data_IF_831900345683
#
_entry.id   IF_831900345683
#
_cell.length_a   1.000
_cell.length_b   1.000
_cell.length_c   1.000
_cell.angle_alpha   90.00
_cell.angle_beta   90.00
_cell.angle_gamma   90.00
#
_symmetry.space_group_name_H-M   'P 1'
#
loop_
_entity.id
_entity.type
_entity.pdbx_description
1 polymer ?
#
# COMPACT_ATOMS: atom_id res chain seq x y z
N UNK A 1 18.59 -18.32 -15.27
CA UNK A 1 18.25 -19.68 -14.80
C UNK A 1 20.28 -19.98 -14.91
N UNK A 2 20.07 -20.59 -13.80
CA UNK A 2 21.91 -21.46 -13.41
C UNK A 2 21.44 -22.95 -14.34
N UNK A 3 22.05 -23.71 -14.48
CA UNK A 3 21.89 -24.57 -15.33
C UNK A 3 21.47 -26.33 -13.93
N UNK A 4 21.89 -25.64 -13.04
CA UNK A 4 21.50 -26.72 -12.14
C UNK A 4 19.82 -27.05 -11.73
N UNK A 5 19.11 -25.51 -11.60
CA UNK A 5 17.42 -25.91 -12.15
C UNK A 5 17.08 -26.15 -13.22
N UNK A 6 17.51 -26.33 -13.98
CA UNK A 6 17.28 -26.99 -15.39
C UNK A 6 17.65 -28.91 -15.02
N UNK A 7 18.83 -29.12 -14.22
CA UNK A 7 19.09 -30.51 -13.98
C UNK A 7 18.05 -31.09 -12.98
N UNK A 8 17.56 -30.26 -12.22
CA UNK A 8 16.34 -30.70 -10.88
C UNK A 8 15.30 -30.96 -11.40
N UNK A 9 14.82 -30.12 -12.69
CA UNK A 9 13.61 -30.12 -13.56
C UNK A 9 13.54 -31.33 -14.21
N UNK A 10 14.47 -31.99 -14.94
CA UNK A 10 14.56 -32.92 -15.46
C UNK A 10 14.61 -34.53 -14.94
N UNK A 11 15.08 -34.52 -13.13
CA UNK A 11 14.51 -35.52 -12.87
C UNK A 11 13.48 -35.66 -12.47
N UNK A 12 12.20 -35.11 -12.70
CA UNK A 12 10.37 -35.05 -12.41
C UNK A 12 9.79 -35.61 -13.98
N UNK A 13 11.26 -35.91 -15.07
CA UNK A 13 10.60 -36.54 -16.08
C UNK A 13 10.41 -38.05 -15.50
N UNK A 14 9.21 -38.93 -15.58
CA UNK A 14 8.99 -40.13 -15.64
C UNK A 14 10.04 -41.08 -16.51
N UNK A 15 10.65 -41.98 -15.98
CA UNK A 15 11.57 -42.83 -16.44
C UNK A 15 11.39 -43.60 -18.07
N UNK A 16 9.80 -43.94 -17.90
CA UNK A 16 8.87 -44.56 -18.72
C UNK A 16 9.09 -43.52 -20.07
N UNK A 17 9.23 -42.14 -20.43
CA UNK A 17 9.11 -41.69 -21.51
C UNK A 17 10.65 -41.69 -21.67
N UNK A 18 12.03 -41.79 -21.04
CA UNK A 18 13.42 -41.95 -21.64
C UNK A 18 12.96 -43.49 -22.24
N UNK A 19 12.67 -44.29 -21.55
CA UNK A 19 12.60 -45.54 -21.95
C UNK A 19 11.75 -46.26 -23.43
N UNK A 20 10.60 -45.28 -23.55
CA UNK A 20 10.26 -45.21 -24.73
C UNK A 20 10.76 -44.67 -25.99
N UNK A 21 11.91 -43.23 -25.23
CA UNK A 21 12.68 -42.91 -26.15
C UNK A 21 13.53 -43.27 -27.02
N UNK A 22 14.18 -44.79 -26.45
CA UNK A 22 15.29 -45.57 -26.72
C UNK A 22 15.11 -46.84 -27.52
N UNK A 23 13.76 -47.07 -28.00
CA UNK A 23 13.04 -48.54 -28.18
C UNK A 23 12.39 -47.50 -29.71
N UNK A 24 12.43 -46.50 -30.00
CA UNK A 24 11.86 -46.40 -31.33
C UNK A 24 12.83 -46.71 -32.51
N UNK A 25 12.54 -47.28 -33.48
CA UNK A 25 13.33 -47.92 -34.39
C UNK A 25 14.00 -46.84 -35.33
N UNK A 26 15.87 -46.95 -35.37
CA UNK A 26 16.30 -46.06 -35.69
C UNK A 26 16.08 -45.29 -37.53
N UNK A 27 14.79 -45.04 -38.22
CA UNK A 27 14.77 -44.48 -39.39
C UNK A 27 15.47 -43.26 -39.62
N UNK A 28 16.58 -42.96 -39.91
CA UNK A 28 17.56 -41.88 -40.60
C UNK A 28 16.24 -40.72 -40.61
N UNK A 29 15.35 -40.09 -40.23
CA UNK A 29 14.45 -38.93 -40.43
C UNK A 29 15.68 -37.47 -41.18
N UNK A 30 15.53 -36.94 -41.88
CA UNK A 30 15.83 -35.83 -41.92
C UNK A 30 16.09 -34.86 -41.23
N UNK A 31 17.34 -34.40 -41.24
CA UNK A 31 17.55 -33.42 -40.55
C UNK A 31 16.47 -31.65 -40.28
N UNK A 32 15.82 -31.67 -41.70
CA UNK A 32 14.69 -31.38 -41.55
C UNK A 32 13.24 -31.37 -40.95
N UNK A 33 13.26 -32.88 -40.90
CA UNK A 33 11.89 -32.61 -39.75
C UNK A 33 12.18 -32.21 -38.39
N UNK A 34 13.82 -32.68 -37.97
CA UNK A 34 13.66 -32.31 -36.43
C UNK A 34 13.42 -30.80 -36.11
N UNK A 35 14.09 -29.50 -36.95
CA UNK A 35 13.42 -28.40 -36.94
C UNK A 35 12.28 -28.15 -37.09
N UNK A 36 11.62 -28.89 -38.06
CA UNK A 36 10.24 -28.58 -38.29
C UNK A 36 9.18 -28.59 -37.21
N UNK A 37 9.34 -29.93 -36.31
CA UNK A 37 8.73 -30.13 -35.29
C UNK A 37 9.28 -29.27 -33.79
N UNK A 38 10.27 -28.89 -33.95
CA UNK A 38 10.23 -27.70 -33.11
C UNK A 38 10.02 -26.49 -33.52
N UNK A 39 10.31 -25.87 -34.50
CA UNK A 39 9.47 -24.63 -35.12
C UNK A 39 7.89 -24.79 -34.78
N UNK A 40 7.15 -26.09 -35.25
CA UNK A 40 5.57 -25.87 -34.49
C UNK A 40 5.10 -26.05 -33.59
N UNK A 41 6.00 -26.69 -32.69
CA UNK A 41 6.04 -26.52 -31.28
C UNK A 41 6.21 -25.19 -30.60
N UNK A 42 7.21 -24.63 -31.34
CA UNK A 42 7.80 -22.68 -30.69
C UNK A 42 6.43 -21.85 -31.49
N UNK A 43 5.76 -22.41 -32.71
CA UNK A 43 5.03 -21.74 -33.07
C UNK A 43 3.76 -21.96 -32.58
N UNK A 44 3.23 -23.18 -32.01
CA UNK A 44 1.90 -23.29 -30.88
C UNK A 44 2.02 -22.63 -29.72
N UNK A 45 3.20 -22.61 -28.89
CA UNK A 45 3.32 -21.84 -27.75
C UNK A 45 3.06 -20.54 -28.62
N UNK A 46 3.76 -20.07 -29.47
CA UNK A 46 3.13 -18.27 -29.52
C UNK A 46 1.82 -18.23 -30.28
N UNK A 47 1.35 -19.01 -30.48
CA UNK A 47 -0.28 -18.83 -30.93
C UNK A 47 -0.93 -18.62 -29.87
N UNK A 48 -0.75 -19.85 -29.05
CA UNK A 48 -1.96 -20.04 -27.64
C UNK A 48 -1.49 -18.71 -26.81
N UNK A 49 -0.26 -17.94 -26.69
CA UNK A 49 0.34 -16.87 -25.77
C UNK A 49 -0.31 -15.56 -26.09
N UNK A 50 -0.10 -15.65 -27.78
CA UNK A 50 -0.23 -14.06 -28.91
C UNK A 50 -2.26 -13.96 -27.87
N UNK A 51 -3.30 -14.19 -27.95
CA UNK A 51 -4.12 -14.32 -27.74
C UNK A 51 -4.53 -13.95 -26.19
N UNK A 52 -4.02 -14.13 -25.36
CA UNK A 52 -4.00 -13.17 -24.42
C UNK A 52 -3.18 -12.25 -24.20
N UNK A 53 -2.04 -12.29 -24.85
CA UNK A 53 -1.36 -10.43 -24.82
C UNK A 53 -1.60 -9.73 -25.78
N UNK A 54 -2.39 -10.13 -26.73
CA UNK A 54 -3.21 -9.08 -27.46
C UNK A 54 -4.75 -8.72 -27.07
N UNK A 55 -4.90 -8.94 -25.48
CA UNK A 55 -5.85 -8.14 -25.10
C UNK A 55 -5.35 -7.21 -23.98
N UNK A 56 -4.16 -6.47 -23.67
CA UNK A 56 -3.76 -6.01 -22.83
C UNK A 56 -3.04 -4.57 -23.88
N UNK A 57 -3.52 -3.53 -23.18
CA UNK A 57 -2.09 -2.40 -24.38
C UNK A 57 -0.89 -2.59 -23.68
N UNK A 58 0.15 -2.52 -24.82
CA UNK A 58 1.66 -2.52 -24.59
C UNK A 58 1.88 -1.67 -23.36
N UNK A 59 1.32 -0.75 -22.90
CA UNK A 59 1.95 -0.12 -21.37
C UNK A 59 1.63 -1.12 -20.26
N UNK A 60 0.27 -1.64 -20.22
CA UNK A 60 -0.65 -2.47 -18.87
C UNK A 60 0.80 -4.05 -18.95
N UNK A 61 1.12 -4.22 -20.13
CA UNK A 61 1.97 -5.36 -20.64
C UNK A 61 3.33 -5.37 -19.86
N UNK A 62 3.88 -4.18 -19.73
CA UNK A 62 5.22 -3.61 -19.57
C UNK A 62 4.90 -3.74 -17.92
N UNK A 63 3.80 -3.20 -17.42
CA UNK A 63 3.67 -2.74 -16.10
C UNK A 63 3.34 -4.32 -15.05
N UNK A 64 2.65 -5.12 -16.11
CA UNK A 64 3.16 -6.37 -15.17
C UNK A 64 3.89 -7.17 -15.21
N UNK A 65 5.30 -7.27 -16.22
CA UNK A 65 6.08 -7.58 -16.20
C UNK A 65 7.13 -6.75 -15.35
N UNK A 66 6.65 -5.35 -14.99
CA UNK A 66 7.49 -4.52 -14.08
C UNK A 66 7.04 -5.06 -12.38
N UNK A 67 6.22 -5.02 -11.83
CA UNK A 67 5.56 -5.21 -11.07
C UNK A 67 5.81 -7.03 -10.72
N UNK A 68 5.06 -8.32 -11.01
CA UNK A 68 5.10 -9.08 -11.19
C UNK A 68 5.15 -10.09 -12.28
N UNK A 69 6.91 -10.19 -11.94
CA UNK A 69 7.29 -10.70 -13.31
C UNK A 69 7.37 -12.18 -13.72
N UNK A 70 7.14 -12.49 -12.08
CA UNK A 70 7.04 -14.34 -12.01
C UNK A 70 5.90 -14.91 -12.58
N UNK A 71 4.43 -14.05 -12.34
CA UNK A 71 3.30 -14.38 -12.82
C UNK A 71 2.36 -13.58 -13.97
N UNK A 72 3.53 -12.77 -14.59
CA UNK A 72 2.82 -12.03 -15.88
C UNK A 72 2.02 -12.87 -16.68
N UNK A 73 2.66 -13.56 -17.64
CA UNK A 73 2.31 -14.66 -18.14
C UNK A 73 1.07 -15.21 -18.26
N UNK A 74 0.44 -15.35 -16.47
CA UNK A 74 -0.60 -16.22 -16.20
C UNK A 74 -2.18 -15.36 -16.03
N UNK A 75 -1.61 -13.81 -16.20
CA UNK A 75 -2.82 -13.24 -16.05
C UNK A 75 -3.49 -13.14 -17.09
N UNK A 76 -4.35 -13.08 -16.46
CA UNK A 76 -5.92 -12.85 -17.82
C UNK A 76 -6.89 -11.73 -17.50
N UNK A 77 -7.64 -11.53 -18.63
CA UNK A 77 -7.95 -10.41 -18.98
C UNK A 77 -9.40 -10.26 -18.60
N UNK A 78 -10.38 -9.77 -17.44
CA UNK A 78 -11.53 -9.27 -16.86
C UNK A 78 -12.13 -8.78 -17.30
N UNK A 79 -11.68 -7.33 -17.87
CA UNK A 79 -12.69 -6.28 -18.51
C UNK A 79 -14.13 -5.83 -17.89
N UNK A 80 -14.31 -5.87 -16.30
CA UNK A 80 -15.43 -5.30 -16.00
C UNK A 80 -14.86 -4.00 -15.43
N UNK A 81 -16.39 -2.76 -15.67
CA UNK A 81 -15.63 -1.96 -14.90
C UNK A 81 -17.01 -0.79 -14.43
N UNK A 82 -17.42 0.37 -14.07
CA UNK A 82 -18.23 0.92 -13.40
C UNK A 82 -17.45 2.50 -13.54
N UNK A 83 -18.63 3.02 -13.32
CA UNK A 83 -18.37 4.57 -13.66
C UNK A 83 -19.35 5.24 -12.35
N UNK A 84 -18.55 6.13 -11.90
CA UNK A 84 -19.10 7.37 -11.13
C UNK A 84 -18.57 8.91 -10.89
N UNK A 85 -19.18 9.81 -10.49
CA UNK A 85 -18.43 11.12 -10.12
C UNK A 85 -17.06 11.28 -11.01
N UNK A 86 -17.17 10.90 -12.38
CA UNK A 86 -16.01 11.02 -13.57
C UNK A 86 -14.92 10.39 -13.58
N UNK A 87 -15.27 9.19 -12.74
CA UNK A 87 -14.19 8.66 -12.47
C UNK A 87 -14.90 7.00 -12.85
N UNK A 88 -14.16 6.40 -13.77
CA UNK A 88 -14.22 4.93 -14.52
C UNK A 88 -13.25 3.79 -13.18
N UNK A 89 -13.94 2.77 -12.71
CA UNK A 89 -13.22 1.73 -12.09
C UNK A 89 -13.08 0.53 -13.05
N UNK A 90 -11.93 0.00 -13.43
CA UNK A 90 -11.95 -1.42 -14.10
C UNK A 90 -11.30 -2.18 -13.67
N UNK A 91 -11.50 -3.31 -13.45
CA UNK A 91 -10.67 -4.61 -12.65
C UNK A 91 -10.29 -5.39 -14.37
N UNK A 92 -8.85 -5.36 -14.56
CA UNK A 92 -8.22 -4.75 -16.14
C UNK A 92 -7.65 -6.65 -16.06
N UNK A 93 -7.11 -6.93 -15.27
CA UNK A 93 -6.62 -8.28 -15.22
C UNK A 93 -6.66 -9.09 -13.41
N UNK A 94 -6.61 -10.88 -13.91
CA UNK A 94 -6.72 -11.34 -12.47
C UNK A 94 -5.33 -12.46 -13.05
N UNK A 95 -4.85 -12.93 -11.82
CA UNK A 95 -3.89 -14.26 -12.01
C UNK A 95 -4.84 -14.53 -11.02
N UNK A 96 -5.65 -15.93 -10.74
CA UNK A 96 -5.81 -17.18 -9.79
C UNK A 96 -4.99 -18.55 -9.01
N UNK A 97 -4.31 -18.64 -8.31
CA UNK A 97 -3.97 -19.69 -8.22
C UNK A 97 -4.39 -20.25 -6.66
N UNK A 98 -4.47 -21.46 -6.95
CA UNK A 98 -5.04 -22.02 -5.59
C UNK A 98 -5.97 -21.29 -4.56
N UNK A 99 -5.43 -20.98 -3.24
CA UNK A 99 -6.14 -20.06 -2.49
C UNK A 99 -5.98 -18.54 -2.62
N UNK A 100 -4.88 -17.66 -3.81
CA UNK A 100 -4.52 -16.66 -3.40
C UNK A 100 -4.81 -15.71 -5.00
N UNK A 101 -5.12 -14.98 -5.16
CA UNK A 101 -5.31 -13.88 -6.30
C UNK A 101 -4.28 -12.76 -6.46
N UNK A 102 -4.21 -12.08 -7.64
CA UNK A 102 -3.32 -11.19 -7.63
C UNK A 102 -4.19 -10.26 -8.68
N UNK A 103 -4.94 -9.22 -8.78
CA UNK A 103 -5.84 -8.80 -9.13
C UNK A 103 -5.51 -7.03 -9.33
N UNK A 104 -5.39 -6.63 -11.15
CA UNK A 104 -5.23 -5.60 -11.31
C UNK A 104 -6.13 -4.81 -11.58
N UNK A 105 -6.33 -3.44 -11.16
CA UNK A 105 -7.25 -2.42 -11.06
C UNK A 105 -6.87 -1.03 -11.52
N UNK A 106 -7.87 -0.59 -12.58
CA UNK A 106 -7.54 0.70 -12.70
C UNK A 106 -8.63 1.73 -12.25
N UNK A 107 -8.15 2.94 -12.10
CA UNK A 107 -9.05 4.11 -11.66
C UNK A 107 -8.77 5.05 -12.90
N UNK A 108 -9.60 5.88 -13.71
CA UNK A 108 -9.22 6.50 -14.75
C UNK A 108 -10.14 7.94 -14.33
N UNK A 109 -9.32 8.86 -14.18
CA UNK A 109 -10.33 10.08 -14.09
C UNK A 109 -10.59 10.79 -15.75
N UNK A 110 -11.98 10.77 -15.95
CA UNK A 110 -12.05 11.29 -17.06
C UNK A 110 -12.07 12.63 -17.42
N UNK A 111 -12.42 13.02 -16.19
CA UNK A 111 -11.94 15.00 -16.47
C UNK A 111 -10.78 15.58 -16.03
N UNK A 112 -9.78 14.47 -16.20
CA UNK A 112 -7.79 14.72 -15.84
C UNK A 112 -8.24 15.54 -14.45
N UNK A 113 -8.71 16.07 -13.48
CA UNK A 113 -8.63 17.02 -12.31
C UNK A 113 -8.97 16.19 -11.17
N UNK A 114 -9.17 14.93 -10.92
CA UNK A 114 -9.99 14.47 -9.58
C UNK A 114 -8.49 14.06 -8.68
N UNK A 115 -7.51 13.29 -9.14
CA UNK A 115 -6.61 12.60 -8.58
C UNK A 115 -5.33 12.82 -9.90
N UNK A 116 -4.20 13.13 -8.74
CA UNK A 116 -2.92 12.62 -9.18
C UNK A 116 -2.34 11.67 -9.10
N UNK A 117 -0.49 11.21 -9.08
CA UNK A 117 0.07 10.72 -8.92
C UNK A 117 0.52 9.81 -7.80
N UNK A 118 -0.26 10.87 -6.20
CA UNK A 118 -0.09 10.58 -5.19
C UNK A 118 -1.86 9.74 -4.57
N UNK A 119 -2.27 9.72 -5.59
CA UNK A 119 -4.19 8.66 -5.33
C UNK A 119 -3.51 7.49 -4.49
N UNK A 120 -4.91 7.07 -3.53
CA UNK A 120 -4.79 6.47 -2.79
C UNK A 120 -6.18 6.00 -2.43
N UNK A 121 -6.63 5.06 -2.05
CA UNK A 121 -7.86 4.62 -2.12
C UNK A 121 -8.01 4.74 -0.48
N UNK A 122 -7.62 5.02 0.42
CA UNK A 122 -7.60 5.98 1.98
C UNK A 122 -8.30 4.59 2.64
N UNK A 123 -8.18 3.12 2.93
CA UNK A 123 -8.75 2.33 3.14
C UNK A 123 -10.09 2.57 3.28
N UNK A 124 -10.39 2.96 1.93
CA UNK A 124 -11.85 2.37 1.62
C UNK A 124 -12.64 1.92 0.61
N UNK A 125 -11.72 0.57 0.46
CA UNK A 125 -12.01 -0.13 -1.01
C UNK A 125 -12.11 -1.44 0.51
N UNK A 126 -13.34 -2.25 -0.09
CA UNK A 126 -13.95 -3.62 -0.04
C UNK A 126 -13.72 -4.40 -0.65
N UNK A 127 -13.32 -5.70 -0.40
CA UNK A 127 -13.00 -7.21 -1.23
C UNK A 127 -14.26 -7.70 -0.23
N UNK A 128 -15.43 -8.20 -0.91
CA UNK A 128 -16.57 -8.80 -0.25
C UNK A 128 -16.24 -10.27 -0.97
N UNK A 129 -15.96 -11.15 -0.31
CA UNK A 129 -15.80 -12.86 -1.21
C UNK A 129 -16.78 -13.76 -0.06
N UNK A 130 -17.18 -14.86 -0.74
CA UNK A 130 -17.82 -15.80 0.20
C UNK A 130 -17.22 -16.83 1.27
N UNK A 131 -15.93 -15.99 1.25
CA UNK A 131 -15.03 -17.02 2.18
C UNK A 131 -14.28 -15.86 2.81
N UNK A 132 -13.47 -16.39 4.21
CA UNK A 132 -12.46 -15.54 5.07
C UNK A 132 -10.80 -15.58 3.95
N UNK A 133 -10.72 -14.29 4.01
CA UNK A 133 -9.53 -13.83 3.32
C UNK A 133 -8.75 -12.69 3.74
N UNK A 134 -7.58 -12.71 3.73
CA UNK A 134 -6.40 -11.46 3.72
C UNK A 134 -5.77 -10.55 2.75
N UNK A 135 -6.43 -9.34 2.47
CA UNK A 135 -6.27 -8.76 1.03
C UNK A 135 -5.85 -7.61 1.35
N UNK A 136 -4.84 -6.91 0.61
CA UNK A 136 -3.84 -5.38 0.37
C UNK A 136 -4.14 -5.10 -1.25
N UNK A 137 -4.12 -4.05 -0.75
CA UNK A 137 -4.13 -2.97 -2.16
C UNK A 137 -3.09 -1.59 -2.15
N UNK A 138 -2.19 -1.93 -3.01
CA UNK A 138 -1.40 -0.59 -3.07
C UNK A 138 -1.39 0.27 -4.51
N UNK A 139 -1.05 0.96 -4.78
CA UNK A 139 -0.68 2.06 -6.06
C UNK A 139 0.41 0.95 -6.82
N UNK A 140 0.17 0.44 -7.76
CA UNK A 140 1.11 -0.27 -8.98
C UNK A 140 1.94 1.24 -9.94
N UNK A 141 1.21 1.70 -10.73
CA UNK A 141 1.42 3.18 -11.30
C UNK A 141 0.60 3.70 -11.68
N UNK A 142 0.94 5.50 -12.10
CA UNK A 142 -0.05 5.95 -12.46
C UNK A 142 0.83 6.00 -14.58
N UNK A 143 -0.69 6.65 -15.02
CA UNK A 143 -0.22 7.35 -16.16
C UNK A 143 -0.88 8.94 -16.21
N UNK A 144 0.09 9.30 -16.42
CA UNK A 144 -0.40 10.95 -16.31
C UNK A 144 -1.18 11.81 -17.68
N UNK A 145 -0.66 10.87 -18.55
CA UNK A 145 -1.39 10.91 -20.38
C UNK A 145 -2.83 10.53 -20.42
N UNK A 146 -2.75 9.70 -19.14
CA UNK A 146 -4.76 8.89 -19.26
C UNK A 146 -4.98 9.47 -18.26
N UNK A 147 -4.52 10.00 -17.07
CA UNK A 147 -4.56 10.22 -15.71
C UNK A 147 -5.41 8.98 -15.04
N UNK A 148 -5.09 7.70 -15.04
CA UNK A 148 -5.21 6.56 -14.97
C UNK A 148 -4.06 5.67 -13.83
N UNK A 149 -4.61 5.33 -12.85
CA UNK A 149 -3.92 4.86 -11.62
C UNK A 149 -3.88 3.73 -11.61
N UNK A 150 -3.18 2.72 -11.73
CA UNK A 150 -3.55 1.33 -11.82
C UNK A 150 -3.13 0.18 -10.19
N UNK A 151 -3.60 -0.17 -9.65
CA UNK A 151 -3.97 -0.84 -8.42
C UNK A 151 -3.22 -2.27 -8.63
N UNK A 152 -2.47 -2.69 -7.21
CA UNK A 152 -2.51 -4.73 -7.51
C UNK A 152 -3.29 -4.63 -6.29
N UNK A 153 -4.10 -5.45 -6.03
CA UNK A 153 -4.79 -6.00 -4.94
C UNK A 153 -4.10 -7.57 -5.29
N UNK A 154 -3.61 -7.96 -3.67
CA UNK A 154 -3.36 -9.41 -3.23
C UNK A 154 -4.62 -9.71 -2.28
N UNK A 155 -4.82 -10.97 -2.89
CA UNK A 155 -5.80 -11.44 -1.90
C UNK A 155 -5.19 -13.58 -1.65
N UNK A 156 -5.43 -13.44 -0.19
CA UNK A 156 -5.29 -15.10 0.29
C UNK A 156 -6.05 -15.32 1.67
N UNK A 157 -6.65 -16.34 1.03
CA UNK A 157 -7.55 -17.40 1.41
C UNK A 157 -7.42 -17.73 2.78
N UNK A 158 -7.79 -17.70 3.99
CA UNK A 158 -7.49 -18.61 5.14
C UNK A 158 -7.11 -19.79 5.03
N UNK A 159 -8.77 -20.56 4.82
CA UNK A 159 -8.04 -22.12 5.15
C UNK A 159 -7.57 -22.97 4.33
N UNK A 160 -6.72 -22.02 3.21
CA UNK A 160 -5.63 -22.40 2.19
C UNK A 160 -6.71 -23.36 0.64
N UNK A 161 -8.56 -23.13 0.80
CA UNK A 161 -8.91 -24.04 -0.07
C UNK A 161 -9.09 -22.81 -0.94
N UNK A 162 -9.50 -23.92 -2.55
CA UNK A 162 -8.95 -22.87 -4.08
C UNK A 162 -10.33 -21.68 -3.62
N UNK A 163 -9.89 -20.55 -4.84
CA UNK A 163 -10.84 -19.47 -4.83
C UNK A 163 -11.05 -19.83 -6.06
N UNK A 164 -10.72 -20.67 -7.16
CA UNK A 164 -11.28 -20.64 -8.61
C UNK A 164 -12.78 -20.77 -8.81
N UNK A 165 -13.32 -20.11 -9.37
CA UNK A 165 -14.91 -20.39 -9.31
C UNK A 165 -15.74 -19.27 -8.65
N UNK A 166 -15.26 -18.60 -7.37
CA UNK A 166 -15.70 -18.37 -6.77
C UNK A 166 -15.72 -16.42 -7.02
N UNK A 167 -16.55 -15.76 -6.71
CA UNK A 167 -16.64 -14.41 -6.91
C UNK A 167 -16.34 -13.26 -5.89
N UNK A 168 -15.96 -12.17 -6.39
CA UNK A 168 -15.06 -11.20 -6.03
C UNK A 168 -15.97 -9.88 -6.15
N UNK A 169 -16.66 -8.73 -5.04
CA UNK A 169 -17.27 -8.06 -5.34
C UNK A 169 -15.91 -6.55 -5.04
N UNK A 170 -15.01 -5.82 -5.73
CA UNK A 170 -14.36 -5.18 -5.37
C UNK A 170 -15.34 -3.63 -5.31
N UNK A 171 -15.05 -3.12 -4.21
CA UNK A 171 -15.81 -1.69 -4.06
C UNK A 171 -14.98 -0.27 -3.73
N UNK A 172 -15.17 0.63 -3.84
CA UNK A 172 -14.38 1.88 -3.28
C UNK A 172 -15.65 3.26 -3.21
N UNK A 173 -15.07 3.29 -2.08
CA UNK A 173 -16.20 5.26 -1.74
C UNK A 173 -15.38 6.32 -1.47
N UNK A 174 -13.91 6.32 -1.64
CA UNK A 174 -13.28 7.74 -1.46
C UNK A 174 -11.92 7.76 -1.91
N UNK A 175 -11.40 8.29 -2.57
CA UNK A 175 -9.63 8.53 -3.08
C UNK A 175 -9.10 9.80 -2.60
N UNK A 176 -8.40 9.62 -2.18
CA UNK A 176 -7.29 10.72 -1.58
C UNK A 176 -6.47 10.83 -2.54
N UNK A 177 -6.00 11.79 -2.76
CA UNK A 177 -5.34 12.66 -3.58
C UNK A 177 -4.16 13.90 -3.06
N UNK A 178 -3.10 14.69 -3.99
CA UNK A 178 -2.33 15.30 -3.67
C UNK A 178 -1.68 15.32 -2.22
N UNK A 179 -0.91 13.86 -2.46
CA UNK A 179 -0.04 14.04 -0.89
C UNK A 179 0.67 14.61 -1.18
N UNK A 180 1.48 15.11 -0.27
CA UNK A 180 2.63 15.95 -0.16
C UNK A 180 3.01 15.22 1.60
N UNK A 181 4.78 15.45 1.14
CA UNK A 181 5.68 14.58 2.52
C UNK A 181 6.41 16.15 3.15
N UNK A 182 6.31 16.80 4.05
CA UNK A 182 7.37 17.92 4.43
C UNK A 182 7.90 17.03 5.35
N UNK A 183 9.23 17.07 5.06
CA UNK A 183 10.05 16.46 6.01
C UNK A 183 11.36 17.82 6.69
N UNK A 184 11.77 18.01 7.74
CA UNK A 184 13.10 18.75 8.10
C UNK A 184 12.79 19.39 9.29
N UNK A 185 13.66 20.21 9.93
CA UNK A 185 13.70 21.03 11.17
C UNK A 185 12.90 21.79 11.53
N UNK A 186 12.09 21.82 12.64
CA UNK A 186 10.96 23.07 12.82
C UNK A 186 11.60 24.39 13.41
N UNK A 187 12.00 25.14 12.59
CA UNK A 187 12.95 26.05 12.66
C UNK A 187 11.68 27.66 13.69
N UNK A 188 12.99 27.49 14.65
CA UNK A 188 12.07 29.11 15.53
C UNK A 188 11.03 28.74 16.77
N UNK A 189 11.35 27.39 16.25
CA UNK A 189 10.94 26.47 18.31
C UNK A 189 11.62 26.63 19.31
N UNK A 190 11.31 27.55 20.30
CA UNK A 190 12.43 27.07 21.45
C UNK A 190 11.73 26.18 21.99
N UNK A 191 12.28 24.84 22.64
CA UNK A 191 11.94 23.93 23.35
C UNK A 191 11.95 24.39 24.80
N UNK A 192 12.97 25.00 25.64
CA UNK A 192 12.79 25.78 26.73
C UNK A 192 11.87 26.82 26.94
N UNK A 193 11.35 27.75 25.99
CA UNK A 193 10.70 28.82 26.44
C UNK A 193 9.26 28.40 25.97
N UNK A 194 9.09 27.48 25.70
CA UNK A 194 7.88 26.92 25.29
C UNK A 194 6.90 25.97 26.10
N UNK A 195 7.56 25.56 26.90
CA UNK A 195 7.26 24.41 27.97
C UNK A 195 5.97 25.13 28.62
N UNK A 196 5.23 23.88 28.68
CA UNK A 196 3.60 23.86 28.92
C UNK A 196 3.81 22.98 30.58
N UNK A 197 3.41 23.24 31.81
CA UNK A 197 3.11 22.36 32.74
C UNK A 197 1.27 21.50 32.65
N UNK A 198 0.40 22.32 31.65
CA UNK A 198 -1.12 21.92 31.59
C UNK A 198 -0.87 20.68 30.96
N UNK A 199 -1.71 19.88 32.03
CA UNK A 199 -2.05 18.37 31.51
C UNK A 199 -3.76 18.30 31.99
N UNK A 200 -3.89 17.08 30.79
CA UNK A 200 -5.18 16.55 30.83
C UNK A 200 -5.40 15.28 30.98
N UNK A 201 -6.31 13.83 31.20
CA UNK A 201 -6.68 12.76 30.48
C UNK A 201 -7.69 12.84 29.86
N UNK A 202 -7.48 11.71 28.75
CA UNK A 202 -8.02 11.19 27.45
C UNK A 202 -7.93 9.83 27.23
N UNK A 203 -9.25 9.77 26.59
CA UNK A 203 -9.14 8.16 26.11
C UNK A 203 -8.51 8.46 24.76
N UNK A 204 -7.37 7.72 24.77
CA UNK A 204 -6.84 7.40 23.71
C UNK A 204 -7.23 6.90 22.60
N UNK A 205 -6.84 7.13 21.01
CA UNK A 205 -7.80 6.51 19.69
C UNK A 205 -6.71 5.68 19.77
N UNK A 206 -5.37 5.84 19.93
CA UNK A 206 -4.50 5.14 19.45
C UNK A 206 -3.37 5.24 20.42
N UNK A 207 -2.31 4.04 20.64
CA UNK A 207 -0.95 4.12 21.90
C UNK A 207 0.12 3.33 20.61
N UNK A 208 0.95 4.14 20.60
CA UNK A 208 2.56 3.37 20.40
C UNK A 208 3.45 3.29 21.21
N UNK A 209 4.28 2.67 21.00
CA UNK A 209 5.85 2.29 21.95
C UNK A 209 5.40 1.39 23.42
N UNK A 210 6.23 1.09 24.05
CA UNK A 210 6.55 0.29 24.94
C UNK A 210 5.59 0.95 26.59
N UNK A 211 5.82 2.38 26.47
CA UNK A 211 5.22 3.21 27.31
C UNK A 211 4.09 2.85 27.82
N UNK A 212 3.10 2.14 27.10
CA UNK A 212 2.03 2.46 27.86
C UNK A 212 1.29 1.14 27.62
N UNK A 213 1.91 0.33 28.28
CA UNK A 213 1.73 -1.09 29.06
C UNK A 213 0.53 -2.03 28.48
N UNK A 214 0.48 -3.33 28.27
CA UNK A 214 -0.06 -4.46 27.40
C UNK A 214 -1.56 -3.94 27.39
N UNK A 215 -1.44 -3.85 28.28
CA UNK A 215 -3.69 -3.76 28.91
C UNK A 215 -4.34 -2.55 28.03
N UNK A 216 -3.77 -2.30 27.14
CA UNK A 216 -5.13 -1.00 27.18
C UNK A 216 -5.41 -0.25 28.08
N UNK A 217 -4.39 1.05 28.84
CA UNK A 217 -4.73 2.02 29.58
C UNK A 217 -6.38 2.16 28.69
N UNK A 218 -7.07 2.52 29.33
CA UNK A 218 -8.38 2.96 29.81
C UNK A 218 -8.58 4.54 29.37
N UNK A 219 -7.10 5.37 29.97
CA UNK A 219 -6.93 6.86 29.89
C UNK A 219 -5.90 7.07 30.43
N UNK A 220 -4.84 7.85 29.58
CA UNK A 220 -3.81 8.20 29.64
C UNK A 220 -3.80 10.38 29.96
N UNK A 221 -2.37 10.07 30.65
CA UNK A 221 -2.22 12.26 31.03
C UNK A 221 -0.92 12.28 30.12
N UNK A 222 -1.90 13.66 29.14
CA UNK A 222 -1.08 14.48 28.13
C UNK A 222 -1.12 15.25 28.25
N UNK A 223 -0.35 16.41 27.51
CA UNK A 223 -0.42 17.73 26.96
C UNK A 223 -1.63 18.44 27.09
N UNK A 224 -2.17 19.46 27.85
CA UNK A 224 -3.36 19.88 27.71
C UNK A 224 -3.02 20.94 26.11
N UNK A 225 -4.01 20.99 25.06
CA UNK A 225 -3.59 21.55 24.10
C UNK A 225 -3.78 23.02 24.30
N UNK A 226 -2.40 23.50 23.78
CA UNK A 226 -2.56 25.08 23.98
C UNK A 226 -2.50 26.09 21.98
N UNK A 227 -1.92 26.89 22.61
CA UNK A 227 -1.98 27.71 20.82
C UNK A 227 -1.13 27.02 20.36
N UNK A 228 -1.42 27.46 18.97
CA UNK A 228 -0.29 27.12 18.15
C UNK A 228 0.94 27.25 18.20
N UNK A 229 2.00 26.69 18.51
CA UNK A 229 3.40 27.21 18.31
C UNK A 229 4.22 27.40 17.18
N UNK A 230 3.88 26.29 16.54
CA UNK A 230 4.37 26.05 14.89
C UNK A 230 3.42 25.80 13.89
N UNK A 231 3.14 25.84 12.98
CA UNK A 231 2.31 24.95 11.79
C UNK A 231 3.22 24.90 10.83
N UNK A 232 4.03 23.87 10.23
CA UNK A 232 5.37 23.45 9.77
C UNK A 232 4.66 23.48 7.81
N UNK A 233 3.14 22.76 7.95
CA UNK A 233 2.31 22.69 6.76
C UNK A 233 1.38 22.75 6.88
N UNK A 234 0.28 23.21 6.21
CA UNK A 234 -1.26 23.46 6.47
C UNK A 234 -1.72 21.91 6.90
N UNK A 235 -2.69 21.90 7.60
CA UNK A 235 -3.04 20.82 8.21
C UNK A 235 -2.30 20.18 9.77
N UNK A 236 -1.33 20.69 10.06
CA UNK A 236 -0.51 19.97 11.02
C UNK A 236 -0.02 21.45 11.99
N UNK A 237 -0.42 21.38 13.16
CA UNK A 237 0.35 22.02 14.35
C UNK A 237 1.11 21.54 15.53
N UNK A 238 2.18 22.41 15.76
CA UNK A 238 2.76 21.57 17.14
C UNK A 238 1.88 22.64 18.29
N UNK A 239 1.41 21.84 19.12
CA UNK A 239 0.57 22.27 20.16
C UNK A 239 0.62 22.59 21.70
N UNK A 240 1.47 21.60 21.83
CA UNK A 240 2.34 21.83 23.25
C UNK A 240 3.55 20.65 23.28
N UNK A 241 4.51 21.74 24.10
CA UNK A 241 6.06 21.18 24.35
C UNK A 241 5.63 21.08 26.12
N UNK A 242 6.00 20.30 26.75
CA UNK A 242 6.00 20.09 28.71
C UNK A 242 6.66 18.53 29.28
N UNK A 243 6.66 18.89 29.91
CA UNK A 243 6.92 17.29 30.97
C UNK A 243 5.60 16.85 31.50
N UNK A 244 5.99 15.45 31.54
CA UNK A 244 4.51 14.76 32.08
C UNK A 244 4.93 13.67 32.53
N UNK A 245 5.23 13.34 34.46
CA UNK A 245 5.76 12.58 34.78
C UNK A 245 7.09 12.56 34.47
N UNK A 246 7.53 13.48 34.53
CA UNK A 246 9.54 13.81 33.92
C UNK A 246 9.62 13.20 33.06
N UNK A 247 8.52 12.75 31.98
CA UNK A 247 9.37 12.36 30.57
C UNK A 247 8.66 13.90 29.83
N UNK A 248 9.57 14.33 28.26
CA UNK A 248 9.27 15.36 27.71
C UNK A 248 8.23 14.28 26.98
N UNK A 249 7.35 15.87 26.64
CA UNK A 249 5.86 15.46 25.69
C UNK A 249 6.20 16.72 24.52
N UNK A 250 5.94 15.85 23.45
CA UNK A 250 5.58 17.52 22.52
C UNK A 250 4.27 16.93 21.46
N UNK A 251 3.10 17.51 21.51
CA UNK A 251 2.31 17.53 21.06
C UNK A 251 2.05 18.07 19.58
N UNK A 252 1.30 17.34 19.12
CA UNK A 252 1.26 17.71 17.44
C UNK A 252 -0.83 17.98 17.26
N UNK A 253 -0.97 18.76 16.37
CA UNK A 253 -2.60 18.63 15.86
C UNK A 253 -2.13 18.22 14.35
N UNK A 254 -3.28 17.21 13.97
CA UNK A 254 -3.33 16.70 12.73
C UNK A 254 -5.33 17.26 12.79
N UNK A 255 -5.13 18.22 11.52
CA UNK A 255 -7.11 18.53 11.18
C UNK A 255 -7.17 17.87 10.23
N UNK A 256 -8.36 17.49 10.36
CA UNK A 256 -9.43 16.95 9.17
C UNK A 256 -9.00 15.33 8.83
N UNK A 257 -8.74 14.74 9.78
CA UNK A 257 -8.13 13.49 9.89
C UNK A 257 -9.15 12.27 9.11
N UNK A 258 -10.57 12.29 9.11
CA UNK A 258 -11.81 12.09 8.57
C UNK A 258 -11.95 11.77 7.34
N UNK A 259 -11.26 13.06 6.57
CA UNK A 259 -11.14 13.90 5.50
C UNK A 259 -9.69 13.25 4.37
N UNK A 260 -8.70 13.39 5.37
CA UNK A 260 -7.52 13.14 4.78
C UNK A 260 -7.07 12.23 5.91
N UNK A 261 -5.41 12.76 4.66
CA UNK A 261 -4.32 11.76 5.20
C UNK A 261 -3.35 12.23 6.10
N UNK A 262 -3.85 13.17 6.84
CA UNK A 262 -3.27 14.16 7.80
C UNK A 262 -2.09 13.57 8.95
N UNK A 263 -1.14 12.96 8.63
CA UNK A 263 -0.26 12.59 10.09
C UNK A 263 0.99 12.75 9.98
N UNK A 264 1.72 12.06 10.43
CA UNK A 264 3.51 12.04 10.86
C UNK A 264 4.44 12.00 12.23
N UNK A 265 5.56 12.53 12.19
CA UNK A 265 6.75 11.86 13.38
C UNK A 265 7.34 12.61 13.93
N UNK A 266 7.41 13.06 14.59
CA UNK A 266 8.32 13.72 15.50
C UNK A 266 9.58 13.23 15.65
N UNK A 267 10.79 13.67 16.08
CA UNK A 267 12.24 13.09 16.63
C UNK A 267 12.95 14.30 17.36
N UNK A 268 13.90 14.62 18.06
CA UNK A 268 14.75 14.89 18.53
C UNK A 268 16.10 15.15 17.60
N UNK A 269 16.82 16.25 17.17
CA UNK A 269 17.92 16.05 16.99
C UNK A 269 18.77 16.85 17.61
N UNK A 270 20.34 16.28 18.01
CA UNK A 270 20.98 17.43 19.10
C UNK A 270 21.78 18.06 17.77
N UNK A 271 21.59 19.65 18.77
CA UNK A 271 22.51 20.33 17.12
C UNK A 271 23.98 20.36 17.04
N UNK A 272 24.62 19.65 17.94
CA UNK A 272 25.77 20.10 18.01
C UNK A 272 26.32 18.36 17.09
N UNK A 273 25.70 17.13 17.32
CA UNK A 273 26.42 16.20 17.08
C UNK A 273 25.30 15.50 15.75
N UNK A 274 24.59 16.08 15.17
CA UNK A 274 23.48 15.54 14.56
C UNK A 274 22.82 14.69 14.37
N UNK A 275 22.68 14.08 15.93
CA UNK A 275 21.78 12.61 16.24
C UNK A 275 20.51 13.02 16.40
N UNK A 276 20.03 12.17 15.84
CA UNK A 276 18.44 12.22 15.96
C UNK A 276 17.96 10.78 17.20
N UNK A 277 16.98 11.34 17.59
CA UNK A 277 16.31 10.50 18.84
C UNK A 277 14.80 10.23 18.83
N UNK A 278 14.48 9.11 18.22
CA UNK A 278 12.91 9.10 17.78
C UNK A 278 12.20 8.88 19.29
N UNK A 279 11.19 9.15 19.18
CA UNK A 279 9.95 9.14 20.22
C UNK A 279 9.80 7.86 20.68
N UNK A 280 9.58 7.45 22.39
CA UNK A 280 9.68 6.65 22.74
C UNK A 280 8.36 5.58 22.96
N UNK A 281 6.94 6.92 22.18
CA UNK A 281 6.00 6.37 22.30
C UNK A 281 5.06 7.50 21.73
N UNK A 282 3.91 7.43 21.65
CA UNK A 282 3.08 8.26 21.71
C UNK A 282 1.36 7.65 22.04
N UNK A 283 0.96 9.07 22.35
CA UNK A 283 -0.52 8.50 22.58
C UNK A 283 -1.23 9.69 21.76
N UNK A 284 -2.43 9.45 20.66
CA UNK A 284 -3.62 10.18 20.14
C UNK A 284 -4.85 9.93 20.54
N UNK A 285 -5.16 10.96 20.24
CA UNK A 285 -6.89 11.05 20.58
C UNK A 285 -7.36 12.32 20.06
N UNK A 286 -8.53 12.24 20.15
CA UNK A 286 -9.55 13.36 19.43
C UNK A 286 -9.48 14.85 19.63
N UNK A 287 -9.69 15.71 18.89
CA UNK A 287 -10.52 17.39 19.58
C UNK A 287 -11.97 17.04 19.83
N UNK A 288 -12.50 17.96 20.40
CA UNK A 288 -13.68 18.19 20.82
C UNK A 288 -14.48 17.74 20.03
N UNK A 289 -14.78 18.14 18.88
CA UNK A 289 -14.79 17.93 17.25
C UNK A 289 -15.25 16.42 16.70
N UNK A 290 -14.33 16.12 17.24
CA UNK A 290 -13.95 14.51 16.41
C UNK A 290 -13.27 14.41 15.22
N UNK A 291 -13.20 15.98 14.66
CA UNK A 291 -12.48 15.77 13.52
C UNK A 291 -10.91 15.34 13.23
N UNK A 292 -10.71 16.07 13.91
CA UNK A 292 -8.65 16.34 14.23
C UNK A 292 -8.73 15.67 15.61
N UNK A 293 -7.12 15.05 15.29
CA UNK A 293 -6.35 14.47 16.50
C UNK A 293 -4.97 15.09 16.73
N UNK A 294 -4.83 15.37 18.35
CA UNK A 294 -3.90 15.16 18.46
C UNK A 294 -3.17 13.54 19.24
N UNK A 295 -1.80 14.07 18.70
CA UNK A 295 -0.64 13.22 18.92
C UNK A 295 0.48 13.78 19.82
N UNK A 296 0.55 12.86 21.19
CA UNK A 296 1.41 13.47 22.15
C UNK A 296 2.50 12.33 21.99
N UNK A 297 3.77 13.05 21.50
CA UNK A 297 4.68 12.48 21.11
C UNK A 297 5.67 12.26 22.54
N UNK A 298 6.46 11.27 23.37
CA UNK A 298 7.16 10.87 24.56
C UNK A 298 8.04 10.68 24.28
N UNK A 299 8.95 11.18 25.12
CA UNK A 299 10.59 11.03 24.73
C UNK A 299 11.03 10.57 26.22
N UNK A 300 12.00 9.60 26.80
CA UNK A 300 12.64 9.36 27.58
C UNK A 300 13.83 9.77 28.36
N UNK A 301 14.16 10.03 29.00
CA UNK A 301 15.91 10.80 29.45
C UNK A 301 16.08 11.47 28.93
N UNK A 302 15.21 12.77 28.21
CA UNK A 302 15.38 14.11 27.98
C UNK A 302 15.20 15.03 29.53
N UNK A 303 16.37 15.64 29.93
CA UNK A 303 16.36 16.22 30.83
C UNK A 303 15.71 18.12 30.39
N UNK A 304 15.13 19.15 31.28
CA UNK A 304 14.80 20.15 31.06
C UNK A 304 16.30 21.23 30.59
N UNK A 305 17.03 21.11 31.34
CA UNK A 305 18.24 21.59 31.68
C UNK A 305 19.18 22.04 30.06
N UNK A 306 18.82 20.69 29.10
CA UNK A 306 19.72 20.08 28.08
C UNK A 306 18.29 20.32 26.90
N UNK A 307 17.04 20.75 27.09
CA UNK A 307 16.59 21.29 25.81
C UNK A 307 17.03 22.03 24.75
N UNK A 308 17.58 22.69 25.39
CA UNK A 308 18.51 23.95 24.51
C UNK A 308 19.69 23.63 23.43
N UNK A 309 20.17 22.51 23.25
CA UNK A 309 20.59 21.32 22.70
C UNK A 309 19.96 20.29 21.78
N UNK A 310 18.96 20.79 21.67
CA UNK A 310 17.68 19.89 20.58
C UNK A 310 17.27 20.71 19.69
N UNK A 311 17.24 20.50 18.66
CA UNK A 311 15.54 20.60 17.91
C UNK A 311 14.69 19.48 17.50
N UNK A 312 13.30 20.25 17.33
CA UNK A 312 12.44 19.56 16.68
C UNK A 312 12.59 19.29 15.23
N UNK A 313 12.58 17.86 14.89
CA UNK A 313 12.47 17.14 13.53
C UNK A 313 11.16 16.96 13.24
N UNK A 314 10.42 16.92 12.08
CA UNK A 314 9.39 16.44 11.82
C UNK A 314 9.00 15.76 10.34
N UNK A 315 8.33 14.88 10.19
CA UNK A 315 8.21 14.00 9.39
C UNK A 315 6.86 14.35 8.93
N UNK A 316 6.07 15.10 8.18
CA UNK A 316 4.45 15.55 7.96
C UNK A 316 4.00 14.65 6.60
N UNK A 317 3.00 14.41 6.39
CA UNK A 317 2.46 14.22 5.39
C UNK A 317 1.03 14.26 5.41
N UNK A 318 0.38 15.01 4.21
CA UNK A 318 -0.49 15.70 4.13
C UNK A 318 -1.38 15.90 2.75
N UNK A 319 -2.40 15.74 2.14
CA UNK A 319 -3.56 15.39 1.55
C UNK A 319 -4.22 16.55 1.17
N UNK A 320 -4.79 16.56 -0.06
CA UNK A 320 -6.11 17.18 -0.28
C UNK A 320 -7.36 16.70 0.10
N UNK A 321 -8.89 17.10 0.14
CA UNK A 321 -9.91 16.31 0.55
C UNK A 321 -10.12 15.25 -0.36
N UNK A 322 -11.23 14.32 0.08
CA UNK A 322 -11.73 13.07 -0.51
C UNK A 322 -12.28 13.16 -2.13
N UNK A 323 -12.06 13.01 -2.96
CA UNK A 323 -13.26 12.63 -4.14
C UNK A 323 -14.03 11.44 -3.74
N UNK A 324 -15.13 11.26 -3.47
CA UNK A 324 -16.37 10.60 -3.18
C UNK A 324 -16.65 9.93 -4.58
N UNK A 325 -17.22 8.96 -4.09
CA UNK A 325 -18.24 7.92 -4.88
C UNK A 325 -18.82 6.55 -4.91
N UNK A 326 -19.30 5.78 -5.86
CA UNK A 326 -19.89 4.74 -5.19
C UNK A 326 -19.24 3.74 -6.45
N UNK A 327 -18.22 3.10 -6.52
CA UNK A 327 -17.55 2.17 -7.50
C UNK A 327 -17.48 0.83 -6.79
N UNK A 328 -18.14 0.34 -7.62
CA UNK A 328 -18.17 -1.81 -7.68
C UNK A 328 -18.53 -2.25 -8.88
N UNK A 329 -17.49 -3.54 -8.34
CA UNK A 329 -17.37 -4.33 -9.64
C UNK A 329 -17.55 -6.04 -9.17
N UNK A 330 -18.17 -6.88 -9.53
CA UNK A 330 -18.40 -7.83 -9.52
C UNK A 330 -17.84 -8.45 -10.67
N UNK A 331 -17.15 -9.94 -10.25
CA UNK A 331 -16.46 -11.17 -11.19
C UNK A 331 -15.95 -12.19 -10.83
N UNK A 332 -15.77 -13.27 -11.51
CA UNK A 332 -15.74 -14.61 -11.33
C UNK A 332 -13.89 -14.45 -11.00
N UNK A 333 -13.61 -14.91 -9.84
CA UNK A 333 -12.57 -15.45 -9.95
C UNK A 333 -12.14 -17.17 -10.53
N UNK A 334 -11.76 -16.27 -12.13
CA UNK A 334 -11.47 -17.60 -13.25
C UNK A 334 -10.07 -17.29 -13.51
N UNK A 335 -10.06 -18.48 -14.13
CA UNK A 335 -8.35 -18.69 -14.77
C UNK A 335 -8.48 -18.83 -16.06
N UNK A 336 -9.68 -19.22 -16.37
CA UNK A 336 -10.53 -19.15 -18.13
C UNK A 336 -10.67 -17.37 -18.40
N UNK A 337 -10.28 -17.07 -19.77
CA UNK A 337 -10.78 -16.00 -20.16
C UNK A 337 -12.28 -16.30 -20.26
N UNK A 338 -13.08 -15.64 -19.97
CA UNK A 338 -14.92 -16.09 -20.33
C UNK A 338 -15.00 -16.25 -21.53
N UNK A 339 -15.69 -17.28 -22.04
CA UNK A 339 -16.24 -16.92 -23.54
C UNK A 339 -16.75 -15.83 -24.14
#
# INVERSE_FOLDING_TARGET
MRGNELLDKMELIDPAYIEAADTAPNKRKSVWAKWGTLAACLCLVCVLAVPAMAAFSPSFYELLYAVSPATAQFFKPVRRSCEDNGIRMEVTAAYIHENTAEIYLSMQDLTGRSFDETVDLFDSYRLHTPFDCTGYCKLASYDPDTHTATFLVTLEQWDRQSIEGEKLTFSVQKLLSGKKTWEGTLDGVDLGGSLTSATQTVQPRGLSGDLFGSDGEKSVTVLKPGDAIASPVDGVTLTGIGYVDGRLHVQVYYADILKTDNHGSISLVNRETGEQIECDGSAAFFDDAGTGSYEDYVFTGIEAYALDTYALYGMFVTSAGPVEGNWSVTFPLENTAGN
#
